data_IF_690170226273
#
_entry.id   IF_690170226273
#
_cell.length_a   1.000
_cell.length_b   1.000
_cell.length_c   1.000
_cell.angle_alpha   90.00
_cell.angle_beta   90.00
_cell.angle_gamma   90.00
#
_symmetry.space_group_name_H-M   'P 1'
#
loop_
_entity.id
_entity.type
_entity.pdbx_description
1 polymer ?
#
# COMPACT_ATOMS: atom_id res chain seq x y z
N UNK A 1 -3.49 7.45 -17.02
CA UNK A 1 -2.86 6.80 -17.49
C UNK A 1 -1.80 7.08 -19.25
N UNK A 2 -0.56 7.01 -19.14
CA UNK A 2 -0.12 7.30 -19.97
C UNK A 2 0.41 6.82 -21.30
N UNK A 3 -0.72 6.39 -21.99
CA UNK A 3 -0.89 5.77 -23.26
C UNK A 3 -1.58 6.25 -24.04
N UNK A 4 -1.77 7.22 -24.73
CA UNK A 4 -2.54 7.71 -25.71
C UNK A 4 -1.73 7.50 -26.91
N UNK A 5 -2.21 6.09 -27.87
CA UNK A 5 -1.78 6.16 -28.96
C UNK A 5 -2.23 7.02 -29.86
N UNK A 6 -1.59 8.01 -30.47
CA UNK A 6 -1.39 8.75 -31.60
C UNK A 6 -2.22 7.89 -32.72
N UNK A 7 -3.60 7.61 -33.32
CA UNK A 7 -3.52 7.21 -34.33
C UNK A 7 -2.93 8.06 -35.55
N UNK A 8 -1.92 7.81 -35.77
CA UNK A 8 -1.40 8.97 -37.13
C UNK A 8 -0.69 7.73 -38.24
N UNK A 9 -0.97 8.12 -38.97
CA UNK A 9 -0.39 7.39 -40.46
C UNK A 9 0.12 6.89 -40.78
N UNK A 10 1.09 5.27 -40.79
CA UNK A 10 2.01 4.70 -41.30
C UNK A 10 3.58 4.73 -40.71
N UNK A 11 3.78 3.46 -40.07
CA UNK A 11 5.27 2.78 -39.29
C UNK A 11 5.04 2.82 -38.08
N UNK A 12 5.13 1.40 -38.07
CA UNK A 12 5.63 0.63 -36.60
C UNK A 12 6.62 2.00 -35.38
N UNK A 13 5.86 2.77 -35.05
CA UNK A 13 7.03 3.58 -34.12
C UNK A 13 7.81 3.13 -33.04
N UNK A 14 7.53 1.40 -33.19
CA UNK A 14 8.56 0.66 -32.03
C UNK A 14 9.54 -0.19 -32.94
N UNK A 15 10.99 0.41 -32.87
CA UNK A 15 11.67 -0.30 -33.28
C UNK A 15 11.58 -1.76 -32.34
N UNK A 16 12.23 -2.97 -33.03
CA UNK A 16 11.47 -4.46 -32.84
C UNK A 16 12.36 -4.48 -31.83
N UNK A 17 12.10 -3.77 -30.79
CA UNK A 17 12.10 -4.94 -29.53
C UNK A 17 11.33 -5.84 -29.06
N UNK A 18 12.23 -6.99 -29.02
CA UNK A 18 11.68 -8.66 -28.98
C UNK A 18 10.76 -8.81 -27.64
N UNK A 19 10.67 -7.94 -27.11
CA UNK A 19 9.74 -7.58 -25.72
C UNK A 19 9.73 -6.50 -24.50
N UNK A 20 8.58 -6.23 -24.15
CA UNK A 20 8.17 -5.70 -22.88
C UNK A 20 8.19 -5.67 -21.58
N UNK A 21 9.00 -5.30 -20.99
CA UNK A 21 9.86 -6.29 -19.10
C UNK A 21 8.87 -5.04 -18.53
N UNK A 22 8.02 -5.31 -17.66
CA UNK A 22 8.00 -4.72 -16.02
C UNK A 22 9.34 -4.34 -15.61
N UNK A 23 9.46 -3.40 -14.61
CA UNK A 23 10.93 -3.02 -14.42
C UNK A 23 11.67 -3.76 -13.41
N UNK A 24 11.00 -4.44 -12.51
CA UNK A 24 11.59 -5.79 -11.52
C UNK A 24 12.28 -6.87 -12.49
N UNK A 25 11.26 -7.07 -13.89
CA UNK A 25 11.66 -8.23 -14.52
C UNK A 25 13.22 -7.91 -15.53
N UNK A 26 12.73 -6.38 -15.75
CA UNK A 26 14.19 -5.72 -16.34
C UNK A 26 15.41 -5.81 -15.74
N UNK A 27 15.07 -5.32 -14.31
CA UNK A 27 16.60 -5.48 -13.65
C UNK A 27 17.27 -7.17 -13.40
N UNK A 28 16.55 -8.13 -13.26
CA UNK A 28 16.22 -9.52 -13.52
C UNK A 28 17.40 -9.50 -15.05
N UNK A 29 16.51 -9.64 -15.89
CA UNK A 29 17.01 -9.47 -17.21
C UNK A 29 18.38 -8.84 -17.31
N UNK A 30 19.14 -7.83 -16.40
CA UNK A 30 20.18 -7.01 -16.66
C UNK A 30 21.42 -8.00 -16.19
N UNK A 31 20.76 -9.14 -15.23
CA UNK A 31 22.03 -9.77 -14.86
C UNK A 31 21.69 -10.85 -15.50
N UNK A 32 20.73 -11.56 -15.50
CA UNK A 32 20.50 -13.29 -16.58
C UNK A 32 20.34 -13.07 -17.82
N UNK A 33 20.31 -12.03 -18.72
CA UNK A 33 19.69 -11.87 -20.15
C UNK A 33 18.78 -13.07 -20.53
N UNK A 34 17.80 -13.18 -19.43
CA UNK A 34 16.49 -14.25 -19.47
C UNK A 34 15.22 -13.14 -19.73
N UNK A 35 14.26 -12.75 -20.73
CA UNK A 35 13.22 -12.36 -20.45
C UNK A 35 12.50 -13.16 -19.88
N UNK A 36 11.57 -12.71 -18.81
CA UNK A 36 10.59 -13.40 -18.35
C UNK A 36 9.17 -12.50 -18.04
N UNK A 37 7.91 -12.61 -17.69
CA UNK A 37 7.15 -12.32 -17.07
C UNK A 37 6.69 -12.79 -15.50
N UNK A 38 6.47 -12.49 -14.47
CA UNK A 38 5.60 -13.04 -13.42
C UNK A 38 4.35 -12.45 -12.94
N UNK A 39 3.62 -12.88 -12.28
CA UNK A 39 2.26 -12.59 -11.88
C UNK A 39 2.12 -11.29 -10.87
N UNK A 40 3.17 -10.92 -10.22
CA UNK A 40 2.81 -10.06 -9.44
C UNK A 40 3.21 -8.64 -9.94
N UNK A 41 3.83 -8.41 -10.83
CA UNK A 41 3.96 -7.41 -11.47
C UNK A 41 3.03 -7.22 -12.64
N UNK A 42 2.47 -8.44 -13.46
CA UNK A 42 1.29 -8.19 -14.34
C UNK A 42 -0.28 -7.64 -13.75
N UNK A 43 -0.03 -8.14 -12.80
CA UNK A 43 -1.81 -7.93 -11.97
C UNK A 43 -1.18 -6.46 -11.04
N UNK A 44 -0.62 -6.12 -11.11
CA UNK A 44 -0.38 -4.47 -10.60
C UNK A 44 -0.08 -4.03 -11.32
N UNK A 45 -1.22 -2.72 -11.32
CA UNK A 45 -0.95 -1.38 -12.06
C UNK A 45 -1.22 -1.37 -13.49
N UNK A 46 -1.24 -2.22 -13.64
CA UNK A 46 -0.98 -2.47 -15.13
C UNK A 46 -2.20 -2.79 -16.07
N UNK A 47 -3.36 -2.90 -15.59
CA UNK A 47 -5.01 -3.92 -16.19
C UNK A 47 -4.22 -4.78 -17.51
N UNK A 48 -3.25 -5.12 -17.31
CA UNK A 48 -3.39 -6.51 -18.18
C UNK A 48 -3.84 -7.41 -18.15
N UNK A 49 -3.59 -8.22 -16.77
CA UNK A 49 -4.88 -9.21 -16.39
C UNK A 49 -6.05 -9.21 -15.75
N UNK A 50 -7.01 -10.12 -16.38
CA UNK A 50 -8.32 -10.80 -15.82
C UNK A 50 -8.17 -11.58 -14.86
N UNK A 51 -8.81 -11.32 -13.38
CA UNK A 51 -8.59 -12.29 -12.65
C UNK A 51 -9.46 -13.22 -12.66
N UNK A 52 -10.49 -13.23 -13.33
CA UNK A 52 -12.06 -13.64 -13.49
C UNK A 52 -11.47 -14.97 -14.37
N UNK A 53 -10.72 -14.71 -15.40
CA UNK A 53 -10.15 -15.91 -16.57
C UNK A 53 -8.84 -16.21 -16.45
N UNK A 54 -8.03 -15.81 -15.46
CA UNK A 54 -6.79 -16.31 -15.16
C UNK A 54 -5.85 -15.93 -15.93
N UNK A 55 -6.10 -14.52 -16.93
CA UNK A 55 -5.43 -14.82 -17.96
C UNK A 55 -5.71 -13.37 -18.77
N UNK A 56 -4.51 -13.10 -19.35
CA UNK A 56 -4.93 -11.31 -19.84
C UNK A 56 -5.81 -10.84 -20.41
N UNK A 57 -6.40 -9.85 -20.37
CA UNK A 57 -7.51 -9.05 -20.76
C UNK A 57 -7.62 -9.51 -22.46
N UNK A 58 -8.64 -9.74 -22.74
CA UNK A 58 -8.97 -9.46 -24.04
C UNK A 58 -8.53 -8.72 -25.54
N UNK A 59 -8.71 -7.43 -24.67
CA UNK A 59 -8.21 -6.19 -24.86
C UNK A 59 -6.66 -6.11 -25.49
N UNK A 60 -5.62 -7.33 -24.66
CA UNK A 60 -4.02 -7.21 -24.75
C UNK A 60 -3.69 -8.11 -26.04
N UNK A 61 -5.28 -9.00 -26.60
CA UNK A 61 -4.62 -9.86 -27.22
C UNK A 61 -5.14 -9.40 -28.74
N UNK A 62 -6.58 -8.41 -28.66
CA UNK A 62 -7.14 -7.59 -29.63
C UNK A 62 -5.81 -6.47 -30.06
N UNK A 63 -4.86 -6.11 -29.21
CA UNK A 63 -4.40 -4.88 -29.93
C UNK A 63 -2.56 -5.56 -30.03
N UNK A 64 -2.55 -6.91 -29.89
CA UNK A 64 -1.17 -7.87 -30.12
C UNK A 64 -0.20 -7.56 -29.30
N UNK A 65 -0.63 -7.17 -27.77
CA UNK A 65 0.42 -6.77 -26.87
C UNK A 65 0.86 -7.91 -26.39
N UNK A 66 -0.05 -8.87 -26.21
CA UNK A 66 0.84 -10.12 -26.06
C UNK A 66 2.13 -10.63 -26.47
N UNK A 67 2.04 -10.62 -27.90
CA UNK A 67 3.26 -10.93 -28.76
C UNK A 67 4.82 -10.23 -28.04
N UNK A 68 4.18 -9.14 -27.14
CA UNK A 68 5.91 -8.76 -27.08
C UNK A 68 6.03 -9.04 -25.27
N UNK A 69 5.17 -9.68 -24.73
CA UNK A 69 4.99 -9.72 -23.27
C UNK A 69 5.97 -11.78 -23.68
N UNK A 70 7.02 -11.61 -22.52
CA UNK A 70 7.47 -12.83 -22.20
C UNK A 70 6.68 -13.83 -21.72
N UNK A 71 6.78 -15.42 -21.69
CA UNK A 71 6.46 -16.22 -20.69
C UNK A 71 5.84 -15.90 -19.25
N UNK A 72 4.81 -16.20 -18.94
CA UNK A 72 4.81 -16.09 -17.40
C UNK A 72 5.45 -17.46 -16.60
N UNK A 73 6.74 -17.07 -15.32
CA UNK A 73 6.72 -18.24 -14.76
C UNK A 73 6.46 -17.36 -13.34
N UNK A 74 6.63 -18.72 -12.54
CA UNK A 74 6.29 -18.67 -10.98
C UNK A 74 7.30 -17.47 -10.47
N UNK A 75 6.52 -16.64 -9.91
CA UNK A 75 7.58 -15.65 -8.84
C UNK A 75 8.68 -15.91 -7.94
N UNK A 76 8.85 -17.52 -7.73
CA UNK A 76 9.74 -17.81 -6.93
C UNK A 76 10.87 -18.52 -7.70
N UNK A 77 10.24 -18.46 -8.83
CA UNK A 77 11.87 -18.66 -9.92
C UNK A 77 13.27 -18.12 -10.07
N UNK A 78 13.91 -18.55 -9.71
CA UNK A 78 15.46 -17.99 -10.12
C UNK A 78 16.92 -18.46 -10.73
N UNK A 79 17.45 -18.05 -11.24
CA UNK A 79 18.10 -18.48 -12.47
C UNK A 79 19.95 -18.42 -12.35
N UNK A 80 20.53 -18.75 -12.04
CA UNK A 80 22.32 -19.04 -11.60
C UNK A 80 22.66 -18.46 -12.32
N UNK A 81 23.64 -17.44 -12.01
CA UNK A 81 24.05 -16.21 -13.50
C UNK A 81 25.54 -16.02 -12.20
N UNK A 82 26.48 -16.52 -13.43
CA UNK A 82 27.85 -15.59 -12.69
C UNK A 82 27.80 -14.19 -12.86
N UNK A 83 28.17 -13.01 -12.02
CA UNK A 83 28.45 -12.08 -11.94
C UNK A 83 30.02 -11.78 -11.21
N UNK A 84 30.98 -11.25 -12.50
CA UNK A 84 32.20 -11.05 -11.99
C UNK A 84 33.00 -12.03 -11.16
N UNK A 85 32.91 -13.52 -11.51
CA UNK A 85 33.04 -14.79 -10.95
C UNK A 85 32.93 -15.14 -9.80
N UNK A 86 31.75 -14.34 -9.55
CA UNK A 86 31.01 -15.61 -8.17
C UNK A 86 29.51 -15.90 -9.03
N UNK A 87 29.27 -17.07 -8.33
CA UNK A 87 28.02 -17.28 -8.86
C UNK A 87 26.90 -17.16 -7.56
N UNK A 88 25.92 -16.33 -8.45
CA UNK A 88 24.96 -15.63 -7.48
C UNK A 88 23.74 -16.29 -8.05
N UNK A 89 22.12 -16.50 -7.08
CA UNK A 89 20.86 -16.71 -7.75
C UNK A 89 20.09 -15.17 -7.73
N UNK A 90 19.63 -15.29 -8.67
CA UNK A 90 18.92 -14.19 -9.37
C UNK A 90 17.46 -14.04 -9.35
N UNK A 91 16.49 -13.85 -8.79
CA UNK A 91 15.02 -14.00 -8.62
C UNK A 91 14.75 -13.40 -10.28
N UNK A 92 13.55 -13.76 -10.28
CA UNK A 92 12.83 -13.01 -11.64
C UNK A 92 12.29 -11.56 -11.43
N UNK A 93 12.28 -11.24 -10.46
CA UNK A 93 11.82 -9.65 -10.07
C UNK A 93 10.17 -10.25 -9.59
N UNK A 94 10.14 -9.12 -8.81
CA UNK A 94 8.75 -9.69 -7.85
C UNK A 94 8.07 -7.54 -7.50
N UNK A 95 6.68 -7.61 -7.99
CA UNK A 95 6.12 -6.06 -7.14
C UNK A 95 6.63 -5.97 -5.52
N UNK A 96 6.94 -4.36 -5.61
CA UNK A 96 7.32 -3.68 -4.26
C UNK A 96 6.37 -4.81 -3.47
N UNK A 97 4.93 -4.06 -3.19
CA UNK A 97 4.15 -4.38 -2.35
C UNK A 97 3.61 -5.80 -2.29
N UNK A 98 3.81 -6.68 -3.24
CA UNK A 98 3.17 -7.75 -3.06
C UNK A 98 4.62 -8.88 -2.64
N UNK A 99 5.87 -8.31 -2.76
CA UNK A 99 7.10 -8.69 -1.86
C UNK A 99 6.72 -8.52 -0.49
N UNK A 100 6.63 -6.76 0.04
CA UNK A 100 6.67 -6.19 1.54
C UNK A 100 5.61 -7.10 2.24
N UNK A 101 4.36 -7.80 1.24
CA UNK A 101 3.26 -8.39 2.16
C UNK A 101 3.97 -10.47 2.16
N UNK A 102 4.70 -10.38 1.53
CA UNK A 102 5.18 -11.96 1.75
C UNK A 102 5.13 -12.40 2.93
N UNK A 103 6.67 -11.85 3.47
CA UNK A 103 6.77 -11.93 5.14
C UNK A 103 5.50 -12.30 6.01
N UNK A 104 4.56 -11.16 6.06
CA UNK A 104 3.16 -11.26 7.24
C UNK A 104 2.76 -12.65 6.08
N UNK A 105 2.02 -13.04 4.94
CA UNK A 105 1.36 -14.30 4.76
C UNK A 105 2.14 -15.67 5.25
N UNK A 106 3.36 -15.34 5.08
CA UNK A 106 4.71 -16.39 5.57
C UNK A 106 4.54 -16.89 6.82
N UNK A 107 4.23 -15.82 7.78
CA UNK A 107 4.50 -15.97 9.16
C UNK A 107 3.18 -15.66 10.10
N UNK A 108 1.94 -15.58 9.61
CA UNK A 108 1.02 -15.06 10.67
C UNK A 108 -0.04 -16.56 9.73
N UNK A 109 -0.54 -17.19 10.57
CA UNK A 109 -2.00 -18.17 10.38
C UNK A 109 -3.13 -17.59 10.18
N UNK A 110 -3.34 -15.94 11.08
CA UNK A 110 -4.70 -15.70 11.09
C UNK A 110 -4.79 -15.10 10.09
N UNK A 111 -5.98 -14.43 9.89
CA UNK A 111 -6.49 -13.34 8.09
C UNK A 111 -6.10 -11.73 8.99
N UNK A 112 -5.24 -11.29 7.77
CA UNK A 112 -5.15 -9.97 8.40
C UNK A 112 -5.09 -8.92 7.34
N UNK A 113 -5.06 -7.76 7.78
CA UNK A 113 -4.78 -6.55 6.43
C UNK A 113 -3.60 -6.06 7.24
N UNK A 114 -2.89 -5.77 6.11
CA UNK A 114 -1.35 -4.49 6.58
C UNK A 114 -2.08 -3.11 5.74
N UNK A 115 -1.85 -2.13 6.46
CA UNK A 115 -1.88 -0.97 6.22
C UNK A 115 -0.31 -0.53 6.11
N UNK A 116 0.01 -0.45 4.58
CA UNK A 116 1.80 0.25 4.56
C UNK A 116 1.38 1.93 4.29
N UNK A 117 2.26 2.42 5.21
CA UNK A 117 2.12 3.73 4.82
C UNK A 117 3.27 4.84 4.53
N UNK A 118 3.08 5.41 3.46
CA UNK A 118 4.42 6.20 3.08
C UNK A 118 3.47 7.37 2.61
N UNK A 119 4.05 8.54 1.75
CA UNK A 119 3.23 9.35 0.72
C UNK A 119 1.77 9.21 0.35
N UNK A 120 1.96 7.35 0.28
CA UNK A 120 0.31 6.72 -0.21
C UNK A 120 0.76 5.99 1.11
N UNK A 121 -0.59 5.42 1.38
CA UNK A 121 -1.62 5.14 2.53
C UNK A 121 -2.54 3.57 1.47
N UNK A 122 -1.85 2.45 1.61
CA UNK A 122 -1.93 1.24 0.88
C UNK A 122 -2.33 0.02 2.28
N UNK A 123 -3.93 0.29 1.69
CA UNK A 123 -4.37 -1.29 2.74
C UNK A 123 -4.46 -2.70 2.26
N UNK A 124 -3.68 -3.64 2.64
CA UNK A 124 -3.93 -4.59 1.58
C UNK A 124 -4.55 -5.45 2.20
N UNK A 125 -5.51 -6.25 1.44
CA UNK A 125 -6.26 -7.34 1.62
C UNK A 125 -5.72 -8.57 0.82
N UNK A 126 -5.14 -9.58 1.19
CA UNK A 126 -4.79 -11.01 0.58
C UNK A 126 -5.57 -12.14 0.87
N UNK A 127 -7.02 -11.80 1.40
CA UNK A 127 -7.94 -12.76 1.28
C UNK A 127 -9.38 -12.94 0.86
N UNK A 128 -9.08 -11.37 -0.14
CA UNK A 128 -10.44 -11.17 -0.37
C UNK A 128 -10.88 -11.83 -1.88
N UNK A 129 -12.28 -12.53 -1.56
CA UNK A 129 -13.05 -13.14 -2.11
C UNK A 129 -14.10 -12.55 -2.88
N UNK A 130 -14.09 -12.57 -4.51
CA UNK A 130 -14.95 -11.96 -5.02
C UNK A 130 -14.22 -10.55 -5.76
N UNK A 131 -15.25 -10.10 -7.00
CA UNK A 131 -14.55 -9.48 -7.65
C UNK A 131 -14.80 -7.67 -7.19
N UNK A 132 -13.96 -6.69 -7.54
CA UNK A 132 -13.76 -5.53 -7.26
C UNK A 132 -15.84 -4.61 -7.42
N UNK A 133 -16.10 -3.75 -7.02
CA UNK A 133 -17.13 -3.05 -7.30
C UNK A 133 -17.20 -2.14 -8.28
N UNK A 134 -18.24 -1.70 -9.06
CA UNK A 134 -18.16 -0.13 -9.28
C UNK A 134 -17.58 0.94 -7.89
N UNK A 135 -18.44 0.57 -6.89
CA UNK A 135 -17.78 1.40 -5.67
C UNK A 135 -16.55 1.70 -5.24
N UNK A 136 -16.14 0.09 -5.20
CA UNK A 136 -14.72 -0.18 -4.94
C UNK A 136 -13.60 0.69 -6.06
N UNK A 137 -14.02 0.67 -6.93
CA UNK A 137 -13.43 1.19 -8.26
C UNK A 137 -13.54 2.77 -8.10
N UNK A 138 -14.23 3.86 -8.06
CA UNK A 138 -14.58 4.59 -7.58
C UNK A 138 -13.95 5.86 -6.18
N UNK A 139 -13.97 4.21 -5.50
CA UNK A 139 -12.93 4.74 -4.11
C UNK A 139 -11.60 4.70 -4.30
N UNK A 140 -11.18 3.91 -5.08
CA UNK A 140 -9.54 3.93 -5.39
C UNK A 140 -9.34 2.70 -5.36
N UNK A 141 -10.35 1.84 -5.05
CA UNK A 141 -9.81 -0.02 -4.97
C UNK A 141 -9.07 -0.29 -5.96
N UNK A 142 -8.23 -1.27 -6.20
CA UNK A 142 -7.54 -2.02 -7.42
C UNK A 142 -7.29 -3.14 -6.85
N UNK A 143 -6.73 -4.24 -7.93
CA UNK A 143 -6.77 -5.46 -7.91
C UNK A 143 -4.61 -5.02 -7.29
N UNK A 144 -4.01 -5.89 -6.59
CA UNK A 144 -2.69 -6.36 -6.82
C UNK A 144 -2.93 -7.86 -6.74
N UNK A 145 -1.89 -8.45 -6.75
CA UNK A 145 -1.54 -9.77 -6.72
C UNK A 145 -0.93 -10.43 -5.69
N UNK A 146 -1.20 -11.78 -5.30
CA UNK A 146 0.07 -12.49 -4.91
C UNK A 146 1.05 -12.99 -5.53
N UNK A 147 2.04 -13.64 -5.15
CA UNK A 147 2.60 -14.49 -5.54
C UNK A 147 2.45 -15.75 -6.84
N UNK A 148 1.52 -16.15 -5.88
CA UNK A 148 0.13 -17.53 -6.51
C UNK A 148 -0.45 -17.09 -7.66
N UNK A 149 -0.85 -15.80 -7.98
CA UNK A 149 -1.79 -15.50 -8.78
C UNK A 149 -3.00 -14.81 -8.37
N UNK A 150 -3.27 -15.29 -7.05
CA UNK A 150 -4.84 -14.52 -6.04
C UNK A 150 -4.57 -13.03 -6.08
N UNK A 151 -5.68 -12.49 -6.14
CA UNK A 151 -5.72 -11.13 -5.59
C UNK A 151 -5.61 -10.98 -4.48
N UNK A 152 -5.08 -9.96 -4.62
CA UNK A 152 -5.19 -8.85 -3.07
C UNK A 152 -6.12 -7.47 -3.26
N UNK A 153 -7.08 -7.32 -2.96
CA UNK A 153 -7.66 -6.05 -2.79
C UNK A 153 -6.90 -5.06 -2.17
N UNK A 154 -6.77 -4.09 -2.84
CA UNK A 154 -5.77 -2.48 -2.14
C UNK A 154 -7.20 -1.32 -2.10
N UNK A 155 -7.19 -0.47 -1.20
CA UNK A 155 -7.72 0.23 -0.81
C UNK A 155 -6.80 1.34 -0.73
N UNK A 156 -6.11 2.64 -1.66
CA UNK A 156 -5.06 3.11 -1.46
C UNK A 156 -6.20 4.81 -1.07
N UNK A 157 -5.02 5.74 -0.18
CA UNK A 157 -5.67 7.05 -0.28
C UNK A 157 -3.65 7.68 -0.34
N UNK A 158 -4.18 8.93 -0.80
CA UNK A 158 -2.61 10.01 -1.30
C UNK A 158 -2.44 10.39 0.37
N UNK A 159 -2.97 10.04 1.41
CA UNK A 159 -3.60 10.28 2.74
C UNK A 159 -1.59 11.15 3.32
N UNK A 160 -0.31 10.44 2.83
CA UNK A 160 0.58 10.99 3.58
C UNK A 160 1.14 12.50 3.19
N UNK A 161 0.99 12.43 1.31
CA UNK A 161 0.97 13.85 0.95
C UNK A 161 -0.30 15.00 1.66
N UNK A 162 -0.79 14.67 1.65
CA UNK A 162 -2.34 15.91 2.14
C UNK A 162 -1.59 16.08 3.98
N UNK A 163 -1.26 14.94 4.88
CA UNK A 163 -0.56 15.42 5.69
C UNK A 163 0.42 16.04 5.63
N UNK A 164 1.57 15.92 5.42
CA UNK A 164 2.33 16.74 4.99
C UNK A 164 2.05 18.51 4.55
N UNK A 165 1.37 18.45 3.40
CA UNK A 165 0.67 19.74 3.24
C UNK A 165 -0.53 20.54 4.69
N UNK A 166 -0.96 19.58 4.90
CA UNK A 166 -1.17 20.25 6.16
C UNK A 166 -0.68 20.66 7.44
N UNK A 167 0.52 19.76 7.95
CA UNK A 167 1.42 20.02 8.67
C UNK A 167 2.37 21.28 8.21
N UNK A 168 2.36 21.80 7.22
CA UNK A 168 2.61 23.13 6.56
C UNK A 168 2.03 23.85 6.60
N UNK A 169 0.74 23.65 6.31
CA UNK A 169 -0.22 24.93 6.37
C UNK A 169 0.08 25.37 8.38
N UNK A 170 -0.24 24.29 9.26
CA UNK A 170 -0.50 24.36 10.57
C UNK A 170 0.69 25.24 11.09
N UNK A 171 2.27 24.49 10.59
CA UNK A 171 3.28 25.07 11.07
C UNK A 171 2.99 26.64 10.88
N UNK A 172 3.23 26.98 9.34
CA UNK A 172 2.89 28.33 9.09
C UNK A 172 2.06 29.13 9.76
N UNK A 173 0.45 29.12 10.32
CA UNK A 173 -0.22 29.43 10.82
C UNK A 173 0.24 29.85 12.16
N UNK A 174 0.85 29.11 13.05
CA UNK A 174 0.90 29.14 14.26
C UNK A 174 2.37 29.62 14.43
N UNK A 175 3.32 29.81 12.86
CA UNK A 175 4.75 30.30 13.66
C UNK A 175 5.87 29.51 14.24
N UNK A 176 5.53 28.24 13.86
CA UNK A 176 6.16 27.24 14.53
C UNK A 176 6.98 26.28 13.70
N UNK A 177 8.01 25.30 14.34
CA UNK A 177 9.06 24.95 13.18
C UNK A 177 8.12 23.27 12.46
N UNK A 178 8.74 23.14 11.07
CA UNK A 178 7.78 21.88 10.57
C UNK A 178 7.59 20.77 10.95
N UNK A 179 8.29 20.43 11.91
CA UNK A 179 8.90 19.39 12.64
C UNK A 179 8.70 19.52 13.89
N UNK A 180 7.70 20.52 14.45
CA UNK A 180 7.08 20.56 16.05
C UNK A 180 5.98 19.68 16.33
N UNK A 181 5.38 18.97 15.00
CA UNK A 181 4.35 18.24 15.56
C UNK A 181 5.07 16.38 15.49
N UNK A 182 6.54 16.75 15.96
CA UNK A 182 6.91 14.95 16.29
C UNK A 182 7.18 14.92 18.06
N UNK A 183 6.93 16.06 18.09
CA UNK A 183 6.82 16.68 19.88
C UNK A 183 5.49 16.06 20.61
N UNK A 184 4.91 16.01 19.30
CA UNK A 184 2.90 16.11 19.90
C UNK A 184 2.70 14.66 20.76
N UNK A 185 2.26 14.05 21.64
CA UNK A 185 1.38 13.28 22.42
C UNK A 185 0.07 12.78 22.27
N UNK A 186 -0.46 11.86 22.22
CA UNK A 186 -1.70 11.53 22.33
C UNK A 186 -2.67 12.70 23.51
N UNK A 187 -3.04 13.37 23.68
CA UNK A 187 -4.09 13.97 24.69
C UNK A 187 -5.50 13.39 24.67
N UNK A 188 -5.76 12.56 26.13
CA UNK A 188 -7.14 11.88 25.91
C UNK A 188 -8.07 13.43 26.28
N UNK A 189 -7.23 14.49 26.87
CA UNK A 189 -8.48 15.52 27.56
C UNK A 189 -9.23 16.19 26.00
N UNK A 190 -7.77 16.63 25.20
CA UNK A 190 -8.33 17.18 24.01
C UNK A 190 -9.01 16.50 23.32
N UNK A 191 -8.64 15.04 23.04
CA UNK A 191 -8.68 14.24 21.93
C UNK A 191 -10.39 14.61 22.06
N UNK A 192 -11.24 14.33 23.42
CA UNK A 192 -12.66 14.55 24.25
C UNK A 192 -13.56 15.46 23.74
N UNK A 193 -12.66 16.83 23.95
CA UNK A 193 -13.31 18.23 23.40
C UNK A 193 -13.75 18.14 21.75
N UNK A 194 -12.29 17.96 21.21
CA UNK A 194 -13.03 17.67 19.99
C UNK A 194 -13.79 16.68 19.40
N UNK A 195 -13.71 15.71 20.11
CA UNK A 195 -14.93 14.66 19.54
C UNK A 195 -16.46 15.23 19.68
N UNK A 196 -16.35 15.28 20.97
CA UNK A 196 -18.03 16.21 21.52
C UNK A 196 -18.74 16.97 20.25
N UNK A 197 -17.43 17.97 19.90
CA UNK A 197 -17.94 18.84 19.12
C UNK A 197 -17.45 18.64 17.41
N UNK A 198 -16.91 16.89 16.86
CA UNK A 198 -16.88 16.56 16.00
C UNK A 198 -17.20 17.33 14.44
N UNK A 199 -16.30 17.81 13.71
CA UNK A 199 -16.90 18.45 12.28
C UNK A 199 -15.52 18.49 11.43
N UNK A 200 -15.69 18.30 9.87
CA UNK A 200 -14.58 18.70 9.39
C UNK A 200 -14.02 20.12 9.55
N UNK A 201 -12.81 20.28 9.08
CA UNK A 201 -12.24 21.22 9.59
C UNK A 201 -10.93 21.60 7.96
N UNK A 202 -10.52 20.44 8.15
CA UNK A 202 -9.81 20.24 6.97
C UNK A 202 -10.55 20.30 5.63
N UNK A 203 -9.83 20.82 4.37
CA UNK A 203 -10.20 20.76 2.71
C UNK A 203 -9.07 20.03 2.60
N UNK A 204 -9.33 18.68 1.58
CA UNK A 204 -8.35 18.07 0.70
C UNK A 204 -8.23 17.86 -0.65
N UNK A 205 -6.72 18.10 -0.87
CA UNK A 205 -6.22 18.73 -2.59
C UNK A 205 -6.45 17.21 -3.44
N UNK A 206 -6.01 16.33 -2.62
CA UNK A 206 -5.81 15.18 -3.25
C UNK A 206 -6.51 13.87 -3.57
N UNK A 207 -7.52 13.66 -2.02
CA UNK A 207 -8.15 12.62 -1.86
C UNK A 207 -9.75 12.65 -2.55
N UNK A 208 -10.00 11.54 -2.92
CA UNK A 208 -10.88 11.08 -3.95
C UNK A 208 -12.43 11.40 -2.99
N UNK A 209 -12.41 12.24 -1.94
CA UNK A 209 -13.51 12.01 -0.81
C UNK A 209 -14.16 13.40 -0.79
N UNK A 210 -15.92 13.64 -0.07
CA UNK A 210 -16.28 14.86 0.13
C UNK A 210 -15.32 15.18 0.32
N UNK A 211 -15.01 16.86 0.23
CA UNK A 211 -14.49 18.07 1.44
C UNK A 211 -15.51 18.73 1.39
N UNK A 212 -15.36 19.49 2.69
CA UNK A 212 -15.98 20.83 3.13
C UNK A 212 -16.07 21.60 1.51
N UNK A 213 -17.33 22.02 1.46
CA UNK A 213 -17.51 23.39 0.15
C UNK A 213 -16.71 24.21 0.19
N UNK A 214 -16.48 24.59 1.47
CA UNK A 214 -15.72 26.16 1.90
C UNK A 214 -14.41 25.85 2.84
N UNK A 215 -13.58 26.10 2.85
CA UNK A 215 -12.54 25.73 3.93
C UNK A 215 -13.03 26.83 5.31
N UNK A 216 -12.96 25.74 6.39
CA UNK A 216 -13.35 26.72 7.57
C UNK A 216 -12.23 27.21 7.96
N UNK A 217 -12.25 28.23 8.45
CA UNK A 217 -11.17 29.52 8.87
C UNK A 217 -10.89 28.27 10.01
N UNK A 218 -9.53 28.15 10.14
CA UNK A 218 -8.17 27.53 10.80
C UNK A 218 -8.40 28.53 12.28
N UNK A 219 -9.56 28.01 13.30
CA UNK A 219 -9.82 28.84 14.31
C UNK A 219 -9.38 27.74 15.74
N UNK A 220 -8.25 26.76 15.55
CA UNK A 220 -7.76 26.37 16.46
C UNK A 220 -6.89 27.29 17.71
N UNK A 221 -7.24 27.01 18.65
CA UNK A 221 -6.46 27.83 19.88
C UNK A 221 -4.88 27.59 19.88
N UNK A 222 -4.55 26.74 19.53
CA UNK A 222 -3.30 26.13 19.41
C UNK A 222 -2.57 25.24 18.44
N UNK A 223 -1.31 24.86 18.26
CA UNK A 223 -1.02 23.91 17.18
C UNK A 223 -1.30 22.54 17.60
N UNK A 224 -1.29 22.13 18.63
CA UNK A 224 -2.21 20.93 19.68
C UNK A 224 -2.91 20.45 18.79
N UNK A 225 -4.23 21.76 19.65
CA UNK A 225 -5.30 21.38 18.96
C UNK A 225 -5.76 21.09 17.36
N UNK A 226 -4.66 22.13 16.44
CA UNK A 226 -5.18 21.60 14.86
C UNK A 226 -4.51 20.31 14.64
N UNK A 227 -3.65 20.14 15.08
CA UNK A 227 -2.85 18.95 14.74
C UNK A 227 -3.69 17.81 15.04
N UNK A 228 -4.07 17.18 16.62
CA UNK A 228 -5.22 16.36 16.90
C UNK A 228 -6.40 16.43 16.15
N UNK A 229 -7.06 17.49 15.32
CA UNK A 229 -8.16 17.49 14.64
C UNK A 229 -7.56 17.06 13.43
N UNK A 230 -6.28 17.25 13.09
CA UNK A 230 -5.84 17.07 11.72
C UNK A 230 -5.68 15.58 11.72
N UNK A 231 -5.50 14.73 12.23
CA UNK A 231 -4.90 13.63 12.62
C UNK A 231 -5.93 12.53 13.11
N UNK A 232 -7.80 13.11 13.63
CA UNK A 232 -9.45 12.72 13.39
C UNK A 232 -9.39 12.46 12.13
N UNK A 233 -9.31 13.69 11.62
CA UNK A 233 -9.79 13.15 10.31
C UNK A 233 -9.15 12.64 9.10
N UNK A 234 -8.17 12.36 9.17
CA UNK A 234 -7.02 11.44 8.23
C UNK A 234 -7.39 9.98 8.83
N UNK A 235 -7.41 10.18 10.65
CA UNK A 235 -7.74 8.32 11.26
C UNK A 235 -9.32 7.82 10.01
N UNK A 236 -10.19 8.67 10.47
CA UNK A 236 -11.48 8.91 9.58
C UNK A 236 -11.67 8.18 8.56
N UNK A 237 -10.77 9.09 7.45
CA UNK A 237 -10.76 8.30 6.46
C UNK A 237 -10.29 6.90 6.32
N UNK A 238 -9.05 6.79 6.69
CA UNK A 238 -7.99 5.89 7.27
C UNK A 238 -8.91 4.61 7.56
N UNK A 239 -10.02 4.60 8.15
CA UNK A 239 -10.85 3.66 9.06
C UNK A 239 -11.75 3.59 7.99
N UNK A 240 -12.50 4.28 7.29
CA UNK A 240 -13.01 3.71 6.31
C UNK A 240 -12.34 3.00 5.01
N UNK A 241 -11.15 3.31 4.47
CA UNK A 241 -10.76 2.76 3.90
C UNK A 241 -10.37 1.37 3.98
N UNK A 242 -10.10 1.11 5.33
CA UNK A 242 -9.48 -0.37 6.10
C UNK A 242 -11.06 -0.80 6.00
N UNK A 243 -11.56 -0.70 6.49
CA UNK A 243 -13.30 -0.93 6.27
C UNK A 243 -13.51 -1.72 5.23
N UNK A 244 -13.33 -0.98 3.80
CA UNK A 244 -13.41 -0.91 2.45
C UNK A 244 -13.03 -2.18 1.68
N UNK A 245 -11.52 -1.94 2.45
CA UNK A 245 -10.90 -3.09 1.96
C UNK A 245 -10.71 -4.79 2.67
N UNK A 246 -10.96 -4.81 3.60
CA UNK A 246 -12.01 -6.05 4.40
C UNK A 246 -13.34 -6.48 3.79
N UNK A 247 -14.18 -5.40 3.23
CA UNK A 247 -15.40 -5.72 2.92
C UNK A 247 -16.52 -6.71 3.70
N UNK A 248 -16.53 -7.83 2.90
CA UNK A 248 -17.42 -9.28 4.50
C UNK A 248 -16.51 -10.11 4.61
N UNK A 249 -15.46 -10.15 4.49
CA UNK A 249 -14.11 -10.54 5.14
C UNK A 249 -14.25 -10.46 6.53
N UNK A 250 -14.36 -11.82 7.36
CA UNK A 250 -13.94 -11.74 8.58
C UNK A 250 -12.08 -11.81 8.97
N UNK A 251 -12.14 -10.70 9.23
CA UNK A 251 -10.43 -10.36 9.59
C UNK A 251 -10.76 -9.72 10.74
N UNK A 252 -9.75 -9.72 11.88
CA UNK A 252 -9.59 -9.28 13.11
C UNK A 252 -8.06 -8.78 13.17
N UNK A 253 -7.28 -8.67 12.60
CA UNK A 253 -6.01 -8.20 12.70
C UNK A 253 -5.10 -7.09 11.92
N UNK A 254 -5.07 -5.94 11.93
CA UNK A 254 -4.19 -5.02 11.38
C UNK A 254 -3.03 -5.34 11.74
N UNK A 255 -1.88 -5.17 10.81
CA UNK A 255 -0.65 -4.40 10.77
C UNK A 255 -0.77 -3.09 10.13
N UNK A 256 0.06 -2.18 10.89
CA UNK A 256 0.49 -0.97 10.64
C UNK A 256 1.67 -1.03 10.10
N UNK A 257 2.59 -0.59 8.69
CA UNK A 257 3.92 -0.30 8.86
C UNK A 257 3.80 1.20 7.58
N UNK A 258 5.68 1.53 7.90
CA UNK A 258 5.70 2.71 7.61
C UNK A 258 5.39 3.92 8.65
N UNK A 259 5.73 5.24 7.80
CA UNK A 259 6.01 6.30 8.72
C UNK A 259 4.85 6.51 9.92
N UNK A 260 3.67 5.95 9.44
CA UNK A 260 2.96 6.45 10.29
C UNK A 260 2.41 5.25 11.38
N UNK A 261 3.10 4.16 11.57
CA UNK A 261 3.34 2.89 12.22
C UNK A 261 4.25 3.86 13.70
N UNK A 262 4.92 5.13 13.48
CA UNK A 262 5.66 5.81 14.56
C UNK A 262 4.43 6.84 14.87
N UNK A 263 2.84 7.17 14.31
CA UNK A 263 2.57 7.94 15.01
C UNK A 263 1.30 7.83 16.02
N UNK A 264 2.13 7.92 17.47
CA UNK A 264 1.05 7.58 18.74
C UNK A 264 0.11 8.17 17.91
N UNK A 265 -0.58 8.84 17.99
CA UNK A 265 -2.21 10.04 17.61
C UNK A 265 -2.37 9.03 16.54
N UNK A 266 -2.35 8.56 15.46
CA UNK A 266 -2.68 7.73 14.59
C UNK A 266 -3.04 6.24 14.83
N UNK A 267 -2.09 5.68 15.24
CA UNK A 267 -2.24 4.72 15.57
C UNK A 267 -3.18 4.89 16.78
N UNK A 268 -3.99 5.33 17.67
CA UNK A 268 -4.14 5.00 18.91
C UNK A 268 -5.98 5.51 18.75
N UNK A 269 -5.64 6.31 17.51
CA UNK A 269 -7.29 6.68 16.78
C UNK A 269 -7.64 5.55 16.30
N UNK A 270 -6.84 4.47 15.50
CA UNK A 270 -7.03 3.47 14.34
C UNK A 270 -7.87 2.26 15.97
N UNK A 271 -6.87 2.15 16.53
CA UNK A 271 -7.06 1.60 17.69
C UNK A 271 -8.26 1.65 18.32
N UNK A 272 -9.23 2.80 18.00
CA UNK A 272 -10.24 3.39 18.79
C UNK A 272 -11.26 2.60 18.14
N UNK A 273 -11.10 3.35 16.53
CA UNK A 273 -11.92 3.71 15.40
C UNK A 273 -12.63 2.54 14.97
N UNK A 274 -11.62 1.28 15.33
CA UNK A 274 -11.84 -0.13 14.80
C UNK A 274 -11.61 -0.98 16.00
N UNK A 275 -12.75 -0.85 16.65
CA UNK A 275 -13.07 -1.53 17.88
C UNK A 275 -13.38 -3.11 17.58
N UNK A 276 -12.48 -4.08 18.05
CA UNK A 276 -12.70 -5.47 17.73
C UNK A 276 -11.56 -5.75 17.33
N UNK A 277 -10.75 -4.75 16.41
CA UNK A 277 -9.10 -5.42 15.84
C UNK A 277 -8.47 -5.08 16.65
N UNK A 278 -7.27 -6.03 16.37
CA UNK A 278 -6.21 -6.59 17.11
C UNK A 278 -5.06 -5.54 16.29
N UNK A 279 -4.70 -4.88 16.81
CA UNK A 279 -3.91 -3.47 15.97
C UNK A 279 -2.30 -3.49 16.18
N UNK A 280 -1.92 -3.84 15.38
CA UNK A 280 -0.10 -3.82 15.70
C UNK A 280 0.42 -2.92 14.63
N UNK A 281 1.84 -2.27 15.29
CA UNK A 281 2.79 -1.85 14.60
C UNK A 281 4.01 -2.70 14.18
N UNK A 282 4.50 -2.22 13.08
CA UNK A 282 6.23 -3.09 12.78
C UNK A 282 6.30 -2.21 11.88
N UNK A 283 8.07 -1.94 11.85
CA UNK A 283 9.13 -1.49 11.49
C UNK A 283 9.36 -2.43 10.30
N UNK A 284 9.37 -2.23 9.23
CA UNK A 284 9.54 -2.93 8.11
C UNK A 284 10.06 -2.09 7.13
N UNK A 285 11.17 -1.27 7.34
CA UNK A 285 12.21 -0.17 6.47
C UNK A 285 13.16 -1.44 5.18
N UNK A 286 13.36 -2.86 5.30
CA UNK A 286 13.67 -3.31 4.41
C UNK A 286 12.58 -4.57 3.91
N UNK A 287 11.00 -4.54 4.38
CA UNK A 287 9.88 -5.35 3.86
C UNK A 287 10.45 -6.07 2.31
N UNK A 288 10.27 -4.52 1.84
CA UNK A 288 10.18 -5.29 0.07
C UNK A 288 11.57 -5.94 -0.35
N UNK A 289 12.76 -5.69 0.42
CA UNK A 289 13.87 -6.53 0.08
C UNK A 289 14.08 -8.00 0.95
N UNK A 290 13.81 -8.02 1.61
CA UNK A 290 13.34 -9.31 2.80
C UNK A 290 11.98 -10.07 1.81
N UNK A 291 11.30 -9.79 1.32
CA UNK A 291 10.36 -10.58 0.35
C UNK A 291 10.66 -11.05 -0.55
N UNK A 292 11.57 -10.15 -1.32
CA UNK A 292 11.92 -10.99 -2.68
C UNK A 292 12.86 -12.22 -2.36
N UNK A 293 14.05 -11.24 -1.16
CA UNK A 293 14.70 -12.94 -0.75
C UNK A 293 13.95 -13.86 -0.32
N UNK A 294 13.18 -14.01 0.54
CA UNK A 294 11.87 -14.81 0.85
C UNK A 294 11.43 -15.84 -0.50
N UNK A 295 11.07 -14.73 -1.54
CA UNK A 295 9.98 -15.39 -2.89
C UNK A 295 11.03 -16.26 -3.51
N UNK A 296 12.53 -16.25 -3.27
CA UNK A 296 13.25 -17.34 -4.15
C UNK A 296 14.23 -18.21 -2.92
N UNK A 297 13.80 -17.67 -1.69
CA UNK A 297 14.31 -19.04 -0.85
C UNK A 297 12.80 -19.95 -0.33
N UNK A 298 13.43 -21.33 0.44
CA UNK A 298 12.86 -22.58 0.82
C UNK A 298 13.15 -22.14 2.38
N UNK A 299 12.67 -20.82 2.75
CA UNK A 299 13.16 -20.49 4.39
C UNK A 299 11.19 -20.49 4.91
N UNK A 300 11.32 -21.33 5.83
CA UNK A 300 10.03 -21.57 6.40
C UNK A 300 9.88 -20.31 7.42
N UNK A 301 9.11 -19.61 7.54
CA UNK A 301 9.12 -18.37 8.81
C UNK A 301 8.16 -18.57 9.87
N UNK A 302 8.55 -18.64 10.86
CA UNK A 302 7.85 -18.97 12.35
C UNK A 302 7.06 -17.76 12.63
N UNK A 303 5.85 -17.86 13.54
CA UNK A 303 5.01 -16.61 14.07
C UNK A 303 6.23 -15.98 14.56
N UNK A 304 7.22 -16.06 14.89
CA UNK A 304 8.00 -15.23 16.19
C UNK A 304 8.59 -14.26 15.17
N UNK A 305 8.77 -14.42 13.59
CA UNK A 305 9.35 -14.15 12.84
C UNK A 305 9.41 -12.07 12.49
N UNK A 306 7.79 -11.76 12.63
CA UNK A 306 7.84 -10.18 12.70
C UNK A 306 8.11 -9.86 14.09
N UNK A 307 7.83 -10.41 15.29
CA UNK A 307 8.49 -9.82 16.16
C UNK A 307 10.08 -9.96 16.31
N UNK A 308 10.56 -10.93 16.00
CA UNK A 308 12.21 -10.56 15.84
C UNK A 308 12.60 -9.75 14.51
N UNK A 309 11.78 -9.73 13.69
CA UNK A 309 12.55 -9.03 12.55
C UNK A 309 12.05 -7.43 12.01
N UNK A 310 10.78 -6.88 12.58
CA UNK A 310 10.04 -6.44 12.09
C UNK A 310 9.62 -5.46 13.76
N UNK A 311 10.24 -5.32 15.03
CA UNK A 311 9.85 -5.01 16.07
C UNK A 311 8.68 -4.63 16.59
N UNK A 312 7.67 -5.84 16.17
CA UNK A 312 6.44 -5.83 16.45
C UNK A 312 6.22 -5.66 17.41
N UNK A 313 4.71 -4.54 17.63
CA UNK A 313 3.97 -4.32 18.73
C UNK A 313 2.77 -3.97 18.72
N UNK A 314 1.63 -4.75 19.74
CA UNK A 314 0.67 -4.21 20.14
C UNK A 314 0.09 -3.39 20.46
N UNK A 315 -0.69 -2.71 20.08
CA UNK A 315 -1.64 -1.58 20.60
C UNK A 315 -2.98 -1.71 21.41
N UNK A 316 -3.44 -1.25 22.13
CA UNK A 316 -4.84 -1.54 22.76
C UNK A 316 -5.04 -0.45 22.89
N UNK A 317 -6.39 0.47 22.65
CA UNK A 317 -6.96 1.98 23.40
C UNK A 317 -6.16 1.91 24.69
N UNK A 318 -5.70 3.31 24.55
CA UNK A 318 -5.66 3.88 25.92
C UNK A 318 -6.69 3.90 26.86
N UNK A 319 -8.01 4.46 26.09
CA UNK A 319 -9.49 5.03 26.16
C UNK A 319 -10.21 3.89 26.77
N UNK A 320 -10.90 3.43 28.10
CA UNK A 320 -11.98 1.94 27.90
C UNK A 320 -13.23 3.09 27.28
N UNK A 321 -14.16 2.33 26.02
CA UNK A 321 -15.02 2.54 25.64
C UNK A 321 -16.15 2.93 26.50
#
# INVERSE_FOLDING_TARGET
LPWSVSSGEGGSVYPAYPHSLHLPQYLSYLFTGIPVSEYTSIGCHTALWNFEKQDYHDWVYKEEIHKMLPSIVDTGTSINTDLMGHQIKVGVGIHDSSSALLPYIRSIDKKFILLSTGTWSIVLNPFTKGLLTDEDSVSDCIYYMRINGEPVKAARLFLGNEYNEKIKELSQHFKVPQNHHESITFNVGLYQKLNDNFSHKFKWTSLAVASPKTRAPMNFKTYEEGYHQLMMELAELQIESIKRAIGANDIDQLYIDGGFANNTIFVELLARGLNGMDVKTTDASLGSALGAAIAISNIELDQKFLKKNYALKKHRSLIAN
#
